data_IF_117662578848
#
_entry.id   IF_117662578848
#
_cell.length_a   1.000
_cell.length_b   1.000
_cell.length_c   1.000
_cell.angle_alpha   90.00
_cell.angle_beta   90.00
_cell.angle_gamma   90.00
#
_symmetry.space_group_name_H-M   'P 1'
#
loop_
_entity.id
_entity.type
_entity.pdbx_description
1 polymer ?
#
# COMPACT_ATOMS: atom_id res chain seq x y z
N UNK A 1 -9.83 -3.96 -14.44
CA UNK A 1 -7.99 -4.29 -14.21
C UNK A 1 -7.40 -3.42 -14.79
N UNK A 2 -6.44 -2.62 -14.42
CA UNK A 2 -5.32 -1.96 -15.24
C UNK A 2 -4.12 -2.73 -14.90
N UNK A 3 -3.45 -2.99 -15.60
CA UNK A 3 -2.14 -3.65 -15.56
C UNK A 3 -1.49 -2.58 -15.46
N UNK A 4 -0.55 -2.02 -14.21
CA UNK A 4 1.22 -0.95 -14.42
C UNK A 4 2.44 -1.77 -14.77
N UNK A 5 2.59 -1.47 -16.28
CA UNK A 5 3.89 -1.96 -16.74
C UNK A 5 5.04 -1.31 -16.16
N UNK A 6 5.75 -1.45 -15.80
CA UNK A 6 7.53 -0.99 -15.25
C UNK A 6 8.03 -0.32 -16.18
N UNK A 7 7.06 -0.78 -17.70
CA UNK A 7 8.19 0.34 -19.07
C UNK A 7 7.11 1.69 -18.88
N UNK A 8 6.08 1.98 -18.15
CA UNK A 8 5.10 3.09 -18.07
C UNK A 8 5.57 3.96 -17.01
N UNK A 9 6.44 3.27 -16.17
CA UNK A 9 7.21 4.63 -15.05
C UNK A 9 7.63 5.45 -16.10
N UNK A 10 7.97 6.73 -15.82
CA UNK A 10 9.14 7.90 -16.35
C UNK A 10 9.83 8.06 -14.66
N UNK A 11 11.15 8.13 -15.14
CA UNK A 11 11.93 8.19 -13.54
C UNK A 11 11.38 9.28 -12.68
N UNK A 12 10.23 10.43 -12.68
CA UNK A 12 9.80 11.43 -12.26
C UNK A 12 8.52 10.54 -11.51
N UNK A 13 8.15 9.58 -11.88
CA UNK A 13 6.54 8.83 -11.59
C UNK A 13 7.61 8.27 -10.05
N UNK A 14 6.55 8.52 -8.99
CA UNK A 14 6.10 7.78 -7.40
C UNK A 14 5.38 6.59 -7.65
N UNK A 15 5.47 5.78 -7.06
CA UNK A 15 4.71 4.39 -6.92
C UNK A 15 4.31 4.44 -5.35
N UNK A 16 2.54 4.84 -4.84
CA UNK A 16 2.62 4.16 -3.54
C UNK A 16 1.69 3.09 -3.52
N UNK A 17 2.32 2.05 -3.10
CA UNK A 17 1.78 0.87 -2.29
C UNK A 17 1.27 0.56 -0.65
N UNK A 18 -0.43 0.20 -1.13
CA UNK A 18 -0.78 -0.22 0.48
C UNK A 18 -1.76 -1.28 0.30
N UNK A 19 -2.11 -2.04 1.47
CA UNK A 19 -2.75 -2.88 1.39
C UNK A 19 -3.90 -2.90 2.01
N UNK A 20 -5.38 -3.97 1.25
CA UNK A 20 -6.76 -3.16 1.90
C UNK A 20 -6.94 -4.50 1.94
N UNK A 21 -8.23 -4.67 2.31
CA UNK A 21 -8.91 -6.26 1.51
C UNK A 21 -10.57 -6.09 1.46
N UNK A 22 -10.87 -6.51 0.68
CA UNK A 22 -11.89 -6.68 -0.62
C UNK A 22 -13.33 -7.44 0.07
N UNK A 23 -14.15 -6.54 0.30
CA UNK A 23 -15.24 -8.21 0.93
C UNK A 23 -15.58 -8.59 -0.29
N UNK A 24 -15.96 -9.77 -0.64
CA UNK A 24 -16.51 -10.42 -2.15
C UNK A 24 -17.66 -11.61 -1.54
N UNK A 25 -18.94 -11.11 -2.15
CA UNK A 25 -19.48 -12.42 -1.81
C UNK A 25 -19.39 -13.93 -2.51
N UNK A 26 -19.16 -15.12 -1.52
CA UNK A 26 -19.05 -16.22 -1.99
C UNK A 26 -20.07 -17.20 -1.61
N UNK A 27 -20.49 -17.86 -3.15
CA UNK A 27 -21.39 -19.17 -2.55
C UNK A 27 -21.09 -20.38 -1.96
N UNK A 28 -21.55 -21.05 -0.68
CA UNK A 28 -20.58 -22.33 -0.30
C UNK A 28 -21.46 -22.88 -0.57
N UNK A 29 -23.23 -23.05 -0.90
CA UNK A 29 -23.86 -23.69 -0.90
C UNK A 29 -25.47 -22.90 -1.92
N UNK A 30 -26.03 -24.07 -2.65
CA UNK A 30 -26.97 -23.58 -3.44
C UNK A 30 -27.43 -22.46 -2.44
N UNK A 31 -28.43 -22.49 -1.38
CA UNK A 31 -28.52 -21.19 -0.30
C UNK A 31 -27.43 -20.66 0.64
N UNK A 32 -26.55 -20.69 0.75
CA UNK A 32 -25.88 -19.76 1.62
C UNK A 32 -24.45 -19.28 0.98
N UNK A 33 -24.51 -18.42 1.60
CA UNK A 33 -23.44 -17.22 0.78
C UNK A 33 -22.76 -16.70 2.28
N UNK A 34 -20.92 -16.81 2.21
CA UNK A 34 -20.61 -15.87 3.36
C UNK A 34 -19.56 -15.08 2.74
N UNK A 35 -18.94 -14.15 3.26
CA UNK A 35 -18.07 -12.91 2.55
C UNK A 35 -16.65 -13.60 3.40
N UNK A 36 -15.98 -13.33 1.95
CA UNK A 36 -14.77 -13.70 1.99
C UNK A 36 -13.74 -12.15 1.71
N UNK A 37 -12.93 -12.09 2.79
CA UNK A 37 -12.00 -10.81 2.59
C UNK A 37 -10.66 -11.07 1.80
N UNK A 38 -11.31 -10.50 0.58
CA UNK A 38 -9.68 -11.06 -0.77
C UNK A 38 -8.46 -9.63 -0.26
N UNK A 39 -7.37 -10.04 0.00
CA UNK A 39 -6.08 -9.11 -0.07
C UNK A 39 -6.29 -9.02 -1.26
N UNK A 40 -5.88 -7.37 -1.26
CA UNK A 40 -5.77 -6.66 -2.36
C UNK A 40 -4.34 -5.89 -2.18
N UNK A 41 -3.52 -5.24 -3.28
CA UNK A 41 -2.58 -4.21 -2.81
C UNK A 41 -2.85 -3.33 -3.85
N UNK A 42 -3.55 -1.99 -3.79
CA UNK A 42 -3.30 -0.84 -4.40
C UNK A 42 -1.85 -0.04 -4.33
N UNK A 43 -1.47 0.00 -5.67
CA UNK A 43 -0.55 0.90 -6.38
C UNK A 43 -1.08 2.28 -7.59
N UNK A 44 -0.38 3.34 -6.25
CA UNK A 44 -0.88 4.84 -6.84
C UNK A 44 0.29 5.11 -7.92
N UNK A 45 0.18 5.55 -9.10
CA UNK A 45 0.79 6.03 -9.97
C UNK A 45 0.91 7.70 -9.43
N UNK A 46 1.74 8.20 -9.51
CA UNK A 46 1.68 9.80 -9.32
C UNK A 46 3.08 10.75 -9.52
N UNK A 47 2.77 11.50 -9.84
CA UNK A 47 4.34 12.74 -10.22
C UNK A 47 4.37 13.19 -8.61
N UNK A 48 3.48 13.62 -7.75
CA UNK A 48 3.05 14.63 -6.78
C UNK A 48 2.89 13.45 -5.28
N UNK A 49 4.08 14.07 -4.37
CA UNK A 49 3.57 13.55 -3.27
C UNK A 49 2.63 13.31 -2.45
N UNK A 50 2.04 12.17 -1.98
CA UNK A 50 0.72 12.09 -1.24
C UNK A 50 0.46 12.38 -0.18
N UNK A 51 -0.52 12.71 0.62
CA UNK A 51 -0.15 13.46 2.02
C UNK A 51 -0.46 12.30 2.82
N UNK A 52 0.24 12.71 4.06
CA UNK A 52 0.42 12.05 5.15
C UNK A 52 -0.83 11.91 5.98
N UNK A 53 -1.75 11.80 5.59
CA UNK A 53 -3.29 11.69 6.28
C UNK A 53 -4.35 10.07 5.64
N UNK A 54 -4.88 9.49 6.82
CA UNK A 54 -5.58 8.46 6.81
C UNK A 54 -7.05 8.84 6.92
N UNK A 55 -8.12 8.49 5.86
CA UNK A 55 -9.84 8.57 6.02
C UNK A 55 -10.02 7.44 6.40
N UNK A 56 -10.84 7.63 8.20
CA UNK A 56 -11.09 6.41 8.78
C UNK A 56 -13.08 6.28 8.29
N UNK A 57 -13.12 5.52 7.30
CA UNK A 57 -14.25 5.29 6.98
C UNK A 57 -14.70 4.02 7.14
N UNK A 58 -16.03 3.94 7.80
CA UNK A 58 -16.29 2.89 8.49
C UNK A 58 -18.19 2.72 7.99
N UNK A 59 -18.47 1.50 7.78
CA UNK A 59 -19.77 1.76 7.02
C UNK A 59 -20.96 2.11 8.03
N UNK A 60 -20.79 2.37 9.29
CA UNK A 60 -21.37 2.47 10.21
C UNK A 60 -21.24 4.32 10.57
N UNK A 61 -20.38 5.43 10.08
CA UNK A 61 -20.08 5.95 10.13
C UNK A 61 -20.47 6.75 9.48
N UNK A 62 -21.22 8.07 10.06
CA UNK A 62 -22.05 8.86 9.21
C UNK A 62 -21.23 9.77 8.44
N UNK A 63 -19.91 9.90 8.66
CA UNK A 63 -18.69 10.94 8.37
C UNK A 63 -17.46 10.45 8.32
N UNK A 64 -16.86 10.99 6.96
CA UNK A 64 -15.35 10.28 6.82
C UNK A 64 -14.86 11.09 8.14
N UNK A 65 -13.60 10.67 8.85
CA UNK A 65 -12.85 11.12 9.50
C UNK A 65 -11.47 11.36 8.94
N UNK A 66 -10.87 12.55 8.47
CA UNK A 66 -9.55 12.73 8.33
C UNK A 66 -8.41 13.10 9.30
N UNK A 67 -7.32 11.90 9.18
CA UNK A 67 -6.38 11.93 10.43
C UNK A 67 -5.22 12.18 10.11
N UNK A 68 -4.16 12.62 10.64
CA UNK A 68 -2.90 12.59 10.66
C UNK A 68 -2.44 11.04 10.71
N UNK A 69 -1.52 10.50 9.71
CA UNK A 69 -0.53 9.36 9.69
C UNK A 69 -0.19 9.07 11.37
N UNK A 70 0.42 9.90 11.58
CA UNK A 70 1.32 9.52 12.85
C UNK A 70 0.49 9.43 14.03
N UNK A 71 -0.67 9.86 14.03
CA UNK A 71 -1.87 9.42 15.31
C UNK A 71 -1.97 7.58 15.35
N UNK A 72 -1.88 7.11 14.31
CA UNK A 72 -1.75 5.68 14.02
C UNK A 72 -0.57 5.17 13.73
N UNK A 73 -0.03 5.82 13.97
CA UNK A 73 1.72 4.98 13.96
C UNK A 73 1.94 4.72 12.49
N UNK A 74 1.47 5.38 11.31
CA UNK A 74 1.39 5.04 10.09
C UNK A 74 2.14 6.07 9.20
N UNK A 75 3.07 5.66 8.52
CA UNK A 75 3.69 6.44 7.46
C UNK A 75 4.21 5.74 5.42
N UNK A 76 4.55 6.34 5.23
CA UNK A 76 5.00 6.18 3.96
C UNK A 76 6.25 5.80 4.22
N UNK A 77 6.60 4.66 3.52
CA UNK A 77 8.13 4.85 3.88
C UNK A 77 8.94 3.55 2.32
N UNK A 78 10.16 4.16 1.72
CA UNK A 78 10.64 3.36 0.90
C UNK A 78 10.70 1.54 1.10
N UNK A 79 10.17 1.25 -0.80
CA UNK A 79 9.95 -0.14 -0.03
C UNK A 79 11.25 -0.42 -0.65
N UNK A 80 11.39 -1.65 0.48
CA UNK A 80 13.00 -2.14 0.76
C UNK A 80 12.42 -3.54 -0.43
N UNK A 81 12.96 -3.18 -1.60
CA UNK A 81 13.43 -3.88 -2.21
C UNK A 81 14.67 -5.28 -2.70
N UNK A 82 14.27 -6.32 -1.61
CA UNK A 82 16.10 -7.04 -1.86
C UNK A 82 16.17 -6.95 -3.03
N UNK A 83 17.29 -6.99 -3.87
CA UNK A 83 17.97 -7.37 -5.16
C UNK A 83 17.50 -8.78 -5.23
N UNK A 84 16.85 -8.98 -6.58
CA UNK A 84 16.40 -10.06 -7.15
C UNK A 84 17.79 -11.03 -7.24
N UNK A 85 17.90 -11.62 -6.13
CA UNK A 85 18.84 -12.84 -6.74
C UNK A 85 18.52 -12.68 -8.00
N UNK A 86 19.52 -12.56 -8.77
CA UNK A 86 20.22 -13.17 -10.13
C UNK A 86 20.03 -14.19 -10.03
N UNK A 87 19.33 -15.12 -10.53
CA UNK A 87 19.97 -16.66 -10.84
C UNK A 87 21.06 -16.65 -11.51
N UNK A 88 21.90 -17.43 -10.43
CA UNK A 88 23.00 -17.98 -10.58
C UNK A 88 23.57 -18.41 -11.70
N UNK A 89 23.73 -17.68 -12.83
CA UNK A 89 24.53 -17.61 -14.09
C UNK A 89 26.33 -17.66 -14.08
N UNK A 90 26.79 -18.29 -14.31
CA UNK A 90 28.30 -18.47 -14.38
C UNK A 90 28.61 -16.93 -14.15
N UNK A 91 29.50 -16.80 -12.83
CA UNK A 91 30.19 -15.40 -12.69
C UNK A 91 31.49 -15.06 -13.68
N UNK A 92 31.28 -15.14 -15.17
CA UNK A 92 32.26 -14.40 -15.72
C UNK A 92 32.69 -13.08 -15.08
N UNK A 93 33.97 -12.96 -15.13
CA UNK A 93 34.83 -11.42 -14.86
C UNK A 93 34.80 -10.45 -15.36
N UNK A 94 34.08 -10.17 -16.63
CA UNK A 94 33.55 -9.16 -17.48
C UNK A 94 32.27 -8.58 -16.56
N UNK A 95 31.29 -9.79 -16.08
CA UNK A 95 30.12 -9.06 -14.95
C UNK A 95 30.35 -8.67 -13.91
N UNK A 96 31.52 -8.59 -13.18
CA UNK A 96 31.95 -8.36 -11.56
C UNK A 96 32.76 -6.89 -11.81
N UNK A 97 32.54 -6.14 -13.26
CA UNK A 97 33.20 -5.09 -13.72
C UNK A 97 31.89 -4.21 -13.66
N UNK A 98 30.92 -4.52 -14.04
CA UNK A 98 29.51 -4.18 -14.56
C UNK A 98 28.73 -4.07 -12.89
N UNK A 99 29.18 -4.91 -11.79
CA UNK A 99 28.21 -4.92 -10.77
C UNK A 99 28.86 -3.68 -10.02
N UNK A 100 30.11 -3.30 -9.98
CA UNK A 100 30.74 -2.42 -9.33
C UNK A 100 30.32 -1.00 -9.67
N UNK A 101 29.85 -1.20 -10.70
CA UNK A 101 29.22 0.50 -11.85
C UNK A 101 27.62 0.65 -10.93
N UNK A 102 26.89 -0.33 -10.64
CA UNK A 102 25.94 -0.30 -10.69
C UNK A 102 25.47 0.58 -9.74
N UNK A 103 24.66 1.87 -9.76
CA UNK A 103 24.31 3.27 -8.82
C UNK A 103 22.90 2.48 -8.36
N UNK A 104 23.13 1.97 -7.15
CA UNK A 104 21.60 1.90 -6.40
C UNK A 104 20.87 2.72 -7.60
N UNK A 105 19.35 2.04 -7.74
CA UNK A 105 18.55 2.53 -8.67
C UNK A 105 17.76 3.19 -7.31
N UNK A 106 17.87 4.51 -7.74
CA UNK A 106 16.59 5.22 -6.52
C UNK A 106 15.43 4.62 -6.80
N UNK A 107 14.87 4.04 -5.88
CA UNK A 107 13.64 2.97 -5.36
C UNK A 107 12.54 4.26 -5.46
N UNK A 108 11.50 4.50 -6.56
CA UNK A 108 10.41 5.76 -6.12
C UNK A 108 9.39 4.99 -5.71
N UNK A 109 9.81 3.71 -5.57
CA UNK A 109 8.52 2.83 -4.62
C UNK A 109 8.42 3.15 -3.30
N UNK A 110 7.42 3.63 -2.72
CA UNK A 110 7.08 3.68 -1.32
C UNK A 110 5.50 2.92 -0.98
N UNK A 111 6.07 2.04 0.55
CA UNK A 111 4.73 1.07 1.08
C UNK A 111 4.62 2.26 1.86
N UNK A 112 3.14 1.97 2.41
CA UNK A 112 1.89 2.23 3.56
C UNK A 112 2.59 1.35 5.11
N UNK A 113 3.68 2.05 5.83
CA UNK A 113 3.72 0.98 7.01
C UNK A 113 3.18 1.51 8.27
N UNK A 114 2.67 0.16 9.30
CA UNK A 114 2.57 0.94 10.63
C UNK A 114 3.36 0.12 11.22
N UNK A 115 3.59 0.64 12.32
CA UNK A 115 4.29 0.19 13.53
C UNK A 115 3.81 -0.05 14.88
N UNK A 116 2.69 0.14 14.77
CA UNK A 116 1.76 -0.47 15.76
C UNK A 116 1.47 -1.65 15.38
N UNK A 117 0.65 -1.93 14.24
CA UNK A 117 -0.10 -3.69 14.22
C UNK A 117 1.44 -4.76 14.04
N UNK A 118 2.85 -4.10 14.13
CA UNK A 118 4.03 -5.01 14.12
C UNK A 118 4.52 -5.57 15.51
N UNK A 119 3.76 -4.94 16.42
CA UNK A 119 3.77 -4.81 17.84
C UNK A 119 2.78 -5.69 18.13
N UNK A 120 3.34 -7.42 18.26
CA UNK A 120 2.43 -9.10 18.65
C UNK A 120 1.62 -8.28 19.97
N UNK A 121 0.13 -7.73 20.10
CA UNK A 121 -0.17 -7.78 21.45
C UNK A 121 -0.56 -5.83 21.45
N UNK A 122 -0.11 -5.38 20.85
CA UNK A 122 -0.42 -3.58 21.30
C UNK A 122 -1.55 -3.77 20.97
N UNK A 123 -2.23 -3.92 19.83
CA UNK A 123 -3.66 -3.58 19.22
C UNK A 123 -4.46 -4.67 20.26
N UNK A 124 -4.20 -5.30 21.27
CA UNK A 124 -5.11 -5.94 21.74
C UNK A 124 -5.04 -5.33 23.36
N UNK A 125 -4.35 -4.38 23.74
CA UNK A 125 -4.41 -3.63 24.75
C UNK A 125 -4.66 -2.03 24.06
N UNK A 126 -5.22 -2.12 23.12
CA UNK A 126 -6.38 -0.71 22.70
C UNK A 126 -7.94 -0.74 23.31
N UNK A 127 -8.16 -0.04 23.41
CA UNK A 127 -9.86 -0.04 23.36
C UNK A 127 -10.59 0.02 22.08
N UNK A 128 -11.46 -1.04 22.22
CA UNK A 128 -12.19 -1.44 20.84
C UNK A 128 -12.35 -0.66 19.78
N UNK A 129 -12.82 0.66 20.19
CA UNK A 129 -12.68 1.70 19.20
C UNK A 129 -12.11 1.99 18.56
N UNK A 130 -10.41 2.22 18.89
CA UNK A 130 -9.27 2.29 18.10
C UNK A 130 -8.67 1.18 17.70
N UNK A 131 -8.58 -0.28 17.91
CA UNK A 131 -8.73 -1.21 17.25
C UNK A 131 -9.44 -1.44 15.82
N UNK A 132 -11.11 -0.96 16.00
CA UNK A 132 -11.85 -0.60 14.73
C UNK A 132 -10.89 0.22 13.72
N UNK A 133 -10.12 1.27 14.20
CA UNK A 133 -10.10 2.22 13.41
C UNK A 133 -8.88 1.95 12.77
N UNK A 134 -8.02 0.80 13.02
CA UNK A 134 -7.32 -0.02 12.11
C UNK A 134 -7.79 -0.46 11.34
N UNK A 135 -8.89 -1.02 11.12
CA UNK A 135 -9.72 -2.05 10.40
C UNK A 135 -9.74 -1.10 9.03
N UNK A 136 -10.36 0.14 9.43
CA UNK A 136 -11.23 0.74 8.62
C UNK A 136 -10.08 2.11 7.87
N UNK A 137 -8.89 2.30 8.25
CA UNK A 137 -8.34 3.32 7.73
C UNK A 137 -7.67 3.07 6.49
N UNK A 138 -7.58 4.05 5.22
CA UNK A 138 -7.06 4.16 3.89
C UNK A 138 -6.35 5.16 4.38
N UNK A 139 -5.00 5.20 3.71
CA UNK A 139 -4.79 6.71 3.24
C UNK A 139 -5.32 7.39 2.42
N UNK A 140 -5.47 8.53 2.74
CA UNK A 140 -6.44 9.82 2.28
C UNK A 140 -5.58 10.17 1.52
N UNK A 141 -6.28 9.80 -0.18
CA UNK A 141 -6.00 10.34 -1.55
C UNK A 141 -7.14 11.44 -2.21
N UNK A 142 -6.13 12.83 -1.83
CA UNK A 142 -6.78 13.67 -2.66
C UNK A 142 -5.63 14.43 -3.75
N UNK A 143 -6.32 13.80 -5.54
CA UNK A 143 -5.36 14.13 -5.87
C UNK A 143 -6.59 15.87 -6.59
N UNK A 144 -6.15 16.82 -5.95
CA UNK A 144 -6.98 18.08 -6.91
C UNK A 144 -7.03 18.40 -8.45
N UNK A 145 -6.15 17.73 -8.78
CA UNK A 145 -6.96 18.13 -10.82
C UNK A 145 -7.79 16.48 -11.12
N UNK A 146 -8.20 16.17 -10.68
CA UNK A 146 -8.79 14.92 -10.76
C UNK A 146 -10.42 14.96 -9.51
N UNK A 147 -10.94 15.78 -9.27
CA UNK A 147 -12.96 15.79 -9.08
C UNK A 147 -13.28 14.85 -10.55
N UNK A 148 -13.25 13.04 -9.49
CA UNK A 148 -14.58 12.76 -10.44
C UNK A 148 -16.02 13.38 -10.57
N UNK A 149 -16.13 14.08 -11.32
CA UNK A 149 -17.76 13.94 -11.55
C UNK A 149 -18.41 12.56 -11.29
N UNK A 150 -18.81 12.52 -9.77
CA UNK A 150 -20.41 10.89 -9.80
C UNK A 150 -21.19 11.88 -10.70
N UNK A 151 -21.88 11.53 -11.57
CA UNK A 151 -22.85 11.72 -12.51
C UNK A 151 -23.56 10.44 -12.84
#
# INVERSE_FOLDING_TARGET
MGRISCKELLPSHMVYLFGCTEPQMFPISPNQTTVIHIPVIIAVKTSVSLPEKVGLNSVQMVEEKIVPMSEYKMSWAPLAVPPLKQEQQADTPDRKRLRKGAKSKKNNIWCLTCSQRKARGVLKNLKEERTRAFDYCMPYIFLPHKQETYT
#
